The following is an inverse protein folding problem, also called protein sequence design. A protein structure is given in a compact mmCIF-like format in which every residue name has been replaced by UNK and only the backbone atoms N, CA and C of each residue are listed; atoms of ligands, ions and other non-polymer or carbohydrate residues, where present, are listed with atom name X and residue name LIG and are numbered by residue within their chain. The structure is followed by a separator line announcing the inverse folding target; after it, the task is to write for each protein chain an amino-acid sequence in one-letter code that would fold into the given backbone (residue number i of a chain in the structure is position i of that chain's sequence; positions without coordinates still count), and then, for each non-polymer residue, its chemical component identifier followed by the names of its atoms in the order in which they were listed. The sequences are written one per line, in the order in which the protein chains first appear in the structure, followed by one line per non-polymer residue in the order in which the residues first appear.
data_IF_219655498386
#
_entry.id   IF_219655498386
#
_cell.length_a   1.000
_cell.length_b   1.000
_cell.length_c   1.000
_cell.angle_alpha   90.00
_cell.angle_beta   90.00
_cell.angle_gamma   90.00
#
_symmetry.space_group_name_H-M   'P 1'
#
loop_
_entity.id
_entity.type
_entity.pdbx_description
1 polymer ?
#
# COMPACT_ATOMS: atom_id res chain seq x y z
N UNK A 1 -4.31 27.27 -11.00
CA UNK A 1 -3.40 26.19 -10.93
C UNK A 1 -2.61 26.29 -12.31
N UNK A 2 -1.07 25.75 -11.96
CA UNK A 2 -0.38 26.07 -13.25
C UNK A 2 -0.41 24.58 -13.86
N UNK A 3 0.31 23.95 -14.67
CA UNK A 3 0.57 22.56 -15.29
C UNK A 3 1.28 22.13 -14.64
N UNK A 4 2.42 22.18 -13.68
CA UNK A 4 3.05 21.30 -12.87
C UNK A 4 3.00 21.41 -11.55
N UNK A 5 1.82 22.43 -11.23
CA UNK A 5 0.78 22.10 -9.95
C UNK A 5 0.17 20.69 -10.02
N UNK A 6 -0.63 20.69 -11.24
CA UNK A 6 -1.50 19.64 -11.47
C UNK A 6 -0.88 18.38 -11.68
N UNK A 7 0.43 18.74 -12.73
CA UNK A 7 0.89 17.35 -12.48
C UNK A 7 1.42 16.57 -11.67
N UNK A 8 2.24 16.95 -10.66
CA UNK A 8 2.62 16.79 -9.30
C UNK A 8 1.61 16.20 -8.20
N UNK A 9 0.84 17.02 -8.66
CA UNK A 9 -0.37 16.24 -7.72
C UNK A 9 -1.04 15.02 -8.71
N UNK A 10 -0.66 14.74 -9.39
CA UNK A 10 -0.89 13.70 -9.91
C UNK A 10 0.41 12.37 -10.00
N UNK A 11 1.37 12.84 -9.94
CA UNK A 11 2.82 12.08 -9.90
C UNK A 11 2.51 11.59 -8.55
N UNK A 12 2.45 12.23 -7.41
CA UNK A 12 2.26 12.00 -6.05
C UNK A 12 1.09 10.81 -6.00
N UNK A 13 -0.06 11.03 -6.53
CA UNK A 13 -0.78 10.10 -6.35
C UNK A 13 -0.44 8.69 -7.39
N UNK A 14 0.62 8.68 -8.43
CA UNK A 14 0.78 7.45 -8.89
C UNK A 14 1.96 6.74 -7.90
N UNK A 15 2.33 7.29 -7.12
CA UNK A 15 3.44 6.95 -5.89
C UNK A 15 2.39 6.13 -5.14
N UNK A 16 1.85 7.19 -4.59
CA UNK A 16 1.13 6.29 -2.98
C UNK A 16 -0.03 5.38 -4.17
N UNK A 17 -0.26 4.86 -5.40
CA UNK A 17 -0.81 4.09 -5.92
C UNK A 17 0.36 2.85 -6.48
N UNK A 18 1.79 3.29 -6.77
CA UNK A 18 2.93 2.09 -7.07
C UNK A 18 2.49 1.73 -5.70
N UNK A 19 3.27 2.01 -4.75
CA UNK A 19 3.36 1.91 -3.21
C UNK A 19 2.34 1.19 -2.68
N UNK A 20 1.06 1.01 -3.31
CA UNK A 20 0.18 0.26 -2.56
C UNK A 20 0.17 -1.01 -3.63
N UNK A 21 0.67 -0.92 -4.61
CA UNK A 21 0.36 -2.18 -5.76
C UNK A 21 1.50 -3.07 -5.02
N UNK A 22 3.08 -2.41 -5.11
CA UNK A 22 4.06 -3.30 -5.12
C UNK A 22 4.26 -3.71 -3.65
N UNK A 23 4.16 -2.78 -2.10
CA UNK A 23 4.10 -3.05 -1.23
C UNK A 23 2.87 -3.95 -0.68
N UNK A 24 1.44 -3.87 -1.31
CA UNK A 24 0.39 -4.37 -1.10
C UNK A 24 0.37 -5.92 -0.50
N UNK A 25 1.27 -6.68 -1.58
CA UNK A 25 1.63 -7.74 -1.36
C UNK A 25 2.38 -8.12 -0.99
N UNK A 26 3.69 -7.49 -0.50
CA UNK A 26 4.18 -7.94 0.54
C UNK A 26 3.82 -8.07 1.45
N UNK A 27 3.27 -6.98 2.46
CA UNK A 27 2.06 -6.98 3.53
C UNK A 27 1.57 -7.92 3.89
N UNK A 28 0.65 -8.72 2.49
CA UNK A 28 -0.44 -9.53 2.31
C UNK A 28 0.45 -10.97 2.69
N UNK A 29 1.24 -10.91 1.96
CA UNK A 29 2.57 -11.95 1.87
C UNK A 29 3.27 -12.05 3.99
N UNK A 30 3.29 -11.05 4.04
CA UNK A 30 3.60 -11.09 5.62
C UNK A 30 2.97 -11.68 6.84
N UNK A 31 1.38 -10.75 6.26
CA UNK A 31 0.51 -11.50 7.05
C UNK A 31 -0.07 -13.07 7.06
N UNK A 32 0.26 -13.30 5.55
CA UNK A 32 0.17 -15.19 5.53
C UNK A 32 1.03 -16.07 6.07
N UNK A 33 1.67 -15.28 6.82
CA UNK A 33 2.93 -16.02 7.31
C UNK A 33 2.44 -16.62 8.72
N UNK A 34 1.82 -15.98 9.23
CA UNK A 34 0.78 -16.63 9.92
C UNK A 34 -0.88 -16.88 10.19
N UNK A 35 -1.30 -16.29 9.46
CA UNK A 35 -2.85 -16.79 8.77
C UNK A 35 -2.77 -18.22 7.87
N UNK A 36 -1.76 -18.19 7.22
CA UNK A 36 -1.70 -19.66 6.43
C UNK A 36 -0.98 -20.53 6.40
N UNK A 37 0.24 -20.26 6.57
CA UNK A 37 1.93 -21.16 6.88
C UNK A 37 1.45 -22.05 8.33
N UNK A 38 1.76 -23.48 7.76
CA UNK A 38 1.49 -24.20 8.63
C UNK A 38 2.35 -24.38 9.95
N UNK A 39 3.77 -24.33 9.38
CA UNK A 39 5.09 -24.40 10.04
C UNK A 39 5.79 -23.60 9.62
N UNK A 40 7.32 -23.79 10.14
CA UNK A 40 8.44 -22.84 10.55
C UNK A 40 9.22 -22.82 8.61
N UNK A 41 8.90 -23.56 7.79
CA UNK A 41 9.91 -24.00 6.81
C UNK A 41 8.80 -23.26 5.62
N UNK A 42 7.39 -23.16 5.42
CA UNK A 42 6.31 -22.68 4.56
C UNK A 42 6.02 -20.91 5.28
N UNK A 43 6.38 -20.95 6.70
CA UNK A 43 6.99 -19.26 6.74
C UNK A 43 8.13 -18.88 6.00
N UNK A 44 9.34 -19.46 6.30
CA UNK A 44 10.58 -19.16 5.86
C UNK A 44 10.45 -19.14 3.94
N UNK A 45 9.60 -20.07 3.47
CA UNK A 45 9.58 -20.09 2.03
C UNK A 45 8.29 -18.90 1.44
N UNK A 46 7.39 -18.48 2.91
CA UNK A 46 6.25 -17.28 2.48
C UNK A 46 7.50 -16.13 2.26
N UNK A 47 8.20 -15.49 3.42
CA UNK A 47 9.22 -14.35 3.82
C UNK A 47 10.31 -14.45 2.07
N UNK A 48 11.06 -15.76 1.75
CA UNK A 48 11.66 -15.84 0.57
C UNK A 48 11.25 -15.20 -0.91
N UNK A 49 9.82 -15.55 -0.67
CA UNK A 49 8.99 -15.15 -2.20
C UNK A 49 8.82 -14.08 -2.31
N UNK A 50 9.70 -12.76 -1.15
CA UNK A 50 9.18 -11.54 -1.29
C UNK A 50 10.27 -10.94 -0.66
N UNK A 51 11.56 -11.57 -0.27
CA UNK A 51 12.75 -11.24 -0.14
C UNK A 51 13.33 -10.14 -1.17
N UNK A 52 13.41 -10.57 -2.25
CA UNK A 52 14.35 -10.04 -3.35
C UNK A 52 13.90 -8.52 -3.54
N UNK A 53 12.23 -8.45 -3.05
CA UNK A 53 11.61 -7.20 -3.72
C UNK A 53 11.16 -5.90 -2.62
N UNK A 54 10.70 -6.41 -1.12
CA UNK A 54 10.09 -5.49 0.02
C UNK A 54 11.02 -4.38 -0.14
N UNK A 55 12.41 -4.30 0.15
CA UNK A 55 13.05 -3.44 0.31
C UNK A 55 12.64 -1.99 -0.75
N UNK A 56 13.12 -2.16 -2.15
CA UNK A 56 12.67 -1.76 -3.43
C UNK A 56 10.95 -1.15 -3.51
N UNK A 57 10.43 -2.09 -2.92
CA UNK A 57 8.91 -1.65 -3.28
C UNK A 57 8.63 -0.91 -1.70
N UNK A 58 9.32 -0.50 -0.49
CA UNK A 58 9.25 0.71 0.52
C UNK A 58 9.66 1.78 -0.38
N UNK A 59 10.42 1.62 -1.23
CA UNK A 59 11.08 3.29 -1.29
C UNK A 59 9.71 4.14 -2.00
N UNK A 60 8.83 3.40 -2.79
CA UNK A 60 7.70 4.17 -3.22
C UNK A 60 7.09 4.75 -2.23
N UNK A 61 6.84 4.85 -1.13
CA UNK A 61 6.42 5.68 0.25
C UNK A 61 7.58 6.40 0.40
N UNK A 62 8.62 6.30 0.43
CA UNK A 62 9.53 7.44 0.96
C UNK A 62 9.44 8.55 -0.60
N UNK A 63 9.47 7.68 -1.31
CA UNK A 63 9.67 8.54 -2.47
C UNK A 63 8.17 9.48 -2.74
N UNK A 64 7.14 8.79 -2.11
CA UNK A 64 5.49 9.48 -2.14
C UNK A 64 6.18 10.74 -0.85
N UNK A 65 6.45 10.72 0.24
CA UNK A 65 6.62 11.10 1.35
C UNK A 65 7.39 12.76 0.73
N UNK A 66 8.93 12.07 0.32
CA UNK A 66 9.45 13.17 -0.34
C UNK A 66 9.25 13.79 -1.66
N UNK A 67 8.24 13.55 -2.17
CA UNK A 67 7.88 14.21 -2.80
C UNK A 67 6.87 14.90 -2.90
N UNK A 68 6.30 14.91 -1.64
CA UNK A 68 5.44 15.52 -1.26
C UNK A 68 6.12 16.82 -0.11
N UNK A 69 7.02 16.41 0.07
CA UNK A 69 7.82 17.38 0.69
C UNK A 69 8.45 18.69 -0.35
N UNK A 70 8.84 18.32 -1.50
CA UNK A 70 9.15 18.60 -2.29
C UNK A 70 8.32 19.70 -2.98
N UNK A 71 7.28 18.85 -3.54
CA UNK A 71 6.81 19.63 -4.53
C UNK A 71 4.95 20.16 -3.83
N UNK A 72 5.09 19.94 -2.64
CA UNK A 72 3.83 20.63 -1.33
C UNK A 72 4.20 20.49 -0.45
N UNK A 73 5.18 21.27 0.27
CA UNK A 73 5.56 21.17 1.38
C UNK A 73 4.77 21.77 2.51
N UNK A 74 3.75 22.47 2.36
CA UNK A 74 2.60 22.82 3.18
C UNK A 74 1.45 21.83 3.59
N UNK A 75 1.26 20.58 2.21
CA UNK A 75 0.56 19.57 2.75
C UNK A 75 1.55 18.39 3.35
N UNK A 76 2.31 18.15 3.15
CA UNK A 76 3.47 17.21 3.43
C UNK A 76 3.57 17.86 5.72
N UNK A 77 3.31 19.10 5.87
CA UNK A 77 4.07 19.44 6.95
C UNK A 77 2.45 19.68 7.28
N UNK A 78 0.98 20.11 7.09
CA UNK A 78 -0.56 19.71 7.61
C UNK A 78 -0.26 18.24 7.97
N UNK A 79 -0.13 17.71 6.87
CA UNK A 79 -0.73 15.67 7.38
C UNK A 79 0.71 15.20 8.34
N UNK A 80 1.60 15.29 7.89
CA UNK A 80 2.55 14.45 9.07
C UNK A 80 2.20 15.27 10.61
N UNK A 81 2.31 16.67 10.46
CA UNK A 81 1.80 17.10 12.16
C UNK A 81 0.12 17.04 12.37
N UNK A 82 -0.71 17.08 11.87
CA UNK A 82 -1.90 16.48 11.87
C UNK A 82 -2.03 15.35 12.58
N UNK A 83 -1.65 14.18 11.51
CA UNK A 83 -1.43 12.48 11.64
C UNK A 83 -0.39 11.92 12.71
N UNK A 84 0.49 13.02 13.51
CA UNK A 84 1.84 12.78 13.53
C UNK A 84 1.58 11.18 14.32
N UNK A 85 0.45 10.92 15.58
CA UNK A 85 0.52 9.93 16.09
C UNK A 85 0.05 8.43 15.23
N UNK A 86 -0.79 8.61 13.95
CA UNK A 86 -0.80 7.42 13.40
C UNK A 86 0.34 7.37 12.42
N UNK A 87 1.01 8.26 11.88
CA UNK A 87 2.55 7.87 11.01
C UNK A 87 3.63 7.99 11.96
N UNK A 88 3.88 7.59 13.04
CA UNK A 88 4.66 6.92 14.24
C UNK A 88 4.47 5.76 14.61
N UNK A 89 2.96 5.33 14.17
CA UNK A 89 2.67 3.76 14.60
C UNK A 89 2.78 3.34 13.02
N UNK A 90 2.86 3.57 12.11
CA UNK A 90 2.96 3.11 10.59
C UNK A 90 4.79 3.16 10.82
N UNK A 91 5.45 4.17 11.28
CA UNK A 91 7.08 3.80 11.66
C UNK A 91 7.61 2.78 12.24
N UNK A 92 6.99 2.90 13.36
CA UNK A 92 7.42 1.66 13.71
C UNK A 92 6.73 0.33 13.59
N UNK A 93 5.55 0.42 12.83
CA UNK A 93 4.99 -1.02 12.41
C UNK A 93 6.29 -1.20 10.78
N UNK A 94 6.68 -0.64 10.55
CA UNK A 94 7.49 -0.64 8.74
C UNK A 94 8.86 -0.71 9.44
N UNK A 95 9.66 -0.52 10.83
CA UNK A 95 10.79 -0.75 11.56
C UNK A 95 10.84 -2.13 11.98
N UNK A 96 9.43 -2.87 12.45
CA UNK A 96 9.40 -4.27 13.11
C UNK A 96 9.34 -4.79 11.77
N UNK A 97 9.24 -4.63 10.65
CA UNK A 97 9.09 -5.06 9.46
C UNK A 97 9.88 -5.65 8.88
N UNK A 98 10.81 -4.55 8.25
CA UNK A 98 12.22 -4.27 8.26
C UNK A 98 13.25 -5.10 8.93
N UNK A 99 13.41 -5.31 9.61
CA UNK A 99 14.51 -5.69 10.95
C UNK A 99 14.18 -7.33 11.20
N UNK A 100 12.74 -7.43 11.00
CA UNK A 100 12.45 -9.30 11.14
C UNK A 100 12.83 -9.90 9.67
N UNK A 101 13.06 -9.27 8.56
CA UNK A 101 13.28 -10.22 7.22
C UNK A 101 15.34 -10.69 7.92
N UNK A 102 16.31 -9.97 8.49
CA UNK A 102 17.48 -10.20 8.98
C UNK A 102 17.43 -10.56 10.01
N UNK A 103 16.28 -10.37 11.10
CA UNK A 103 17.08 -10.86 12.57
C UNK A 103 16.21 -12.84 12.36
N UNK A 104 15.20 -12.67 11.51
CA UNK A 104 14.77 -14.01 11.66
C UNK A 104 15.46 -15.23 10.79
N UNK A 105 16.90 -14.18 9.33
CA UNK A 105 17.90 -15.11 8.70
C UNK A 105 18.68 -15.58 10.40
N UNK A 106 19.11 -14.43 10.89
CA UNK A 106 20.40 -14.77 11.38
C UNK A 106 19.87 -15.30 13.15
N UNK A 107 18.52 -15.94 13.16
CA UNK A 107 18.07 -16.20 14.73
C UNK A 107 18.94 -17.72 14.73
N UNK A 108 19.31 -17.81 16.13
CA UNK A 108 19.85 -19.40 16.69
C UNK A 108 19.27 -20.49 17.15
N UNK A 109 18.27 -19.42 17.56
CA UNK A 109 17.12 -20.87 18.27
C UNK A 109 15.44 -20.33 17.55
N UNK A 110 14.95 -21.46 17.38
CA UNK A 110 13.20 -21.20 16.75
C UNK A 110 12.21 -20.00 17.49
N UNK A 111 12.69 -20.39 19.00
CA UNK A 111 12.29 -19.16 19.53
C UNK A 111 12.54 -17.91 19.35
N UNK A 112 13.68 -17.22 18.75
CA UNK A 112 14.32 -16.37 18.69
C UNK A 112 13.46 -16.08 16.80
N UNK A 113 13.98 -16.97 16.16
CA UNK A 113 12.87 -16.77 14.74
C UNK A 113 11.36 -16.38 15.10
N UNK A 114 10.80 -17.11 15.82
CA UNK A 114 9.30 -17.06 16.01
C UNK A 114 9.20 -15.62 16.37
N UNK A 115 10.01 -14.92 17.81
CA UNK A 115 9.79 -13.29 17.97
C UNK A 115 9.58 -12.59 16.82
N UNK A 116 10.55 -12.62 15.48
CA UNK A 116 10.96 -11.90 14.04
C UNK A 116 9.74 -12.14 13.69
N UNK A 117 9.66 -13.38 13.30
CA UNK A 117 8.32 -13.82 12.52
C UNK A 117 6.93 -13.45 12.98
N UNK A 118 6.87 -13.14 14.26
CA UNK A 118 5.37 -12.28 14.83
C UNK A 118 5.89 -10.74 14.46
N UNK A 119 6.94 -10.55 14.97
CA UNK A 119 6.95 -8.66 14.54
C UNK A 119 6.80 -8.68 12.66
N UNK A 120 7.39 -9.59 12.19
CA UNK A 120 6.69 -9.37 10.83
C UNK A 120 5.52 -9.58 10.49
N UNK A 121 4.47 -10.13 11.11
CA UNK A 121 3.02 -10.40 11.28
C UNK A 121 2.48 -9.05 11.56
N UNK A 122 2.86 -8.49 12.54
CA UNK A 122 2.25 -6.98 13.02
C UNK A 122 2.38 -6.03 12.54
N UNK A 123 3.78 -5.89 12.20
CA UNK A 123 4.23 -4.41 11.25
C UNK A 123 3.49 -4.83 9.50
N UNK A 124 3.33 -6.35 9.04
CA UNK A 124 2.77 -6.00 7.97
C UNK A 124 1.18 -6.07 7.85
N UNK A 125 0.33 -6.22 9.14
CA UNK A 125 -1.02 -6.13 8.97
C UNK A 125 -1.28 -4.32 9.60
N UNK A 126 -0.65 -4.07 10.63
CA UNK A 126 -0.70 -2.44 11.58
C UNK A 126 -0.18 -1.11 10.61
N UNK A 127 1.02 -1.49 9.88
CA UNK A 127 1.52 -0.67 8.79
C UNK A 127 0.60 -0.26 7.53
N UNK A 128 -0.50 -1.12 6.54
CA UNK A 128 -1.26 -0.77 6.00
C UNK A 128 -2.55 -0.52 6.93
N UNK A 129 -3.17 -1.39 7.63
CA UNK A 129 -4.51 -0.54 8.51
C UNK A 129 -4.03 0.60 9.36
N UNK A 130 -2.60 1.25 9.82
CA UNK A 130 -2.87 2.39 10.01
C UNK A 130 -2.69 3.87 9.05
N UNK A 131 -2.13 3.35 7.83
CA UNK A 131 -1.88 3.67 6.24
C UNK A 131 -3.07 4.16 6.00
N UNK A 132 -4.38 2.66 6.08
CA UNK A 132 -5.48 2.93 5.24
C UNK A 132 -6.45 3.85 6.39
N UNK A 133 -6.15 3.83 7.30
CA UNK A 133 -6.90 4.84 8.68
C UNK A 133 -6.72 6.25 7.71
N UNK A 134 -5.58 6.41 8.06
CA UNK A 134 -5.06 7.83 7.49
C UNK A 134 -5.32 8.24 6.11
N UNK A 135 -5.35 7.35 5.05
CA UNK A 135 -5.45 8.06 4.23
C UNK A 135 -7.58 8.05 3.99
N UNK A 136 -8.24 7.42 4.62
CA UNK A 136 -9.53 8.15 4.88
C UNK A 136 -10.30 8.77 5.73
N UNK A 137 -9.65 8.95 6.73
CA UNK A 137 -9.66 9.97 7.80
C UNK A 137 -9.18 11.46 7.34
N UNK A 138 -8.20 11.48 5.86
CA UNK A 138 -8.13 12.96 5.95
C UNK A 138 -8.92 13.53 4.74
N UNK A 139 -10.05 12.67 4.14
CA UNK A 139 -10.80 13.11 3.23
C UNK A 139 -12.07 13.19 3.73
N UNK A 140 -12.39 13.68 5.22
CA UNK A 140 -13.16 13.53 5.58
C UNK A 140 -13.67 15.07 5.97
N UNK A 141 -12.69 16.09 6.08
CA UNK A 141 -12.63 16.88 6.97
C UNK A 141 -12.38 17.11 7.74
N UNK A 142 -10.70 17.35 7.74
CA UNK A 142 -9.98 17.67 9.29
C UNK A 142 -10.20 19.22 9.44
N UNK A 143 -10.21 19.58 10.84
CA UNK A 143 -9.95 21.11 11.64
C UNK A 143 -8.49 21.71 11.45
N UNK A 144 -8.75 22.80 10.96
CA UNK A 144 -7.66 23.82 10.19
C UNK A 144 -7.51 24.79 10.50
N UNK A 145 -6.61 25.48 10.80
CA UNK A 145 -6.52 27.17 10.42
C UNK A 145 -6.12 27.53 9.08
N UNK A 146 -6.27 28.87 9.05
CA UNK A 146 -5.92 29.89 7.92
C UNK A 146 -4.65 29.48 7.10
N UNK A 147 -3.75 29.35 8.19
CA UNK A 147 -1.77 28.69 7.69
C UNK A 147 -2.04 27.68 7.66
N UNK A 148 -2.97 26.61 7.46
CA UNK A 148 -2.98 25.07 6.89
C UNK A 148 -2.51 24.33 8.51
N UNK A 149 -2.24 24.63 9.39
CA UNK A 149 -1.79 23.46 10.96
C UNK A 149 -3.59 22.37 10.76
N UNK A 150 -2.75 21.64 11.20
CA UNK A 150 -4.21 20.60 11.05
C UNK A 150 -3.80 19.59 12.48
N UNK A 151 -5.28 19.62 12.98
CA UNK A 151 -5.47 19.38 14.33
C UNK A 151 -6.48 18.13 14.82
N UNK A 152 -6.14 16.51 13.60
CA UNK A 152 -7.05 16.17 13.46
C UNK A 152 -7.85 15.44 15.08
N UNK A 153 -7.32 15.22 16.09
CA UNK A 153 -7.84 14.80 17.71
C UNK A 153 -8.13 13.02 17.29
N UNK A 154 -8.49 12.54 18.60
CA UNK A 154 -8.32 10.90 18.52
C UNK A 154 -9.67 10.10 17.85
N UNK A 155 -10.82 11.62 17.91
CA UNK A 155 -12.18 10.55 17.26
C UNK A 155 -12.46 11.22 15.85
N UNK A 156 -11.46 12.47 15.34
CA UNK A 156 -11.08 12.49 13.75
C UNK A 156 -10.51 11.67 13.16
N UNK A 157 -9.44 10.54 13.92
CA UNK A 157 -8.87 9.57 13.68
C UNK A 157 -9.50 8.68 13.45
N UNK A 158 -10.06 8.11 14.51
CA UNK A 158 -10.81 7.08 14.97
C UNK A 158 -12.23 6.59 14.53
N UNK A 159 -12.57 6.89 13.43
CA UNK A 159 -14.25 7.30 13.16
C UNK A 159 -14.52 5.82 12.57
N UNK A 160 -15.71 5.95 12.04
CA UNK A 160 -16.12 4.58 10.54
C UNK A 160 -15.42 4.47 9.84
N UNK A 161 -15.71 5.77 8.97
CA UNK A 161 -14.94 5.44 7.52
C UNK A 161 -13.55 5.28 7.76
N UNK A 162 -12.62 5.74 8.90
CA UNK A 162 -10.82 5.66 9.18
C UNK A 162 -10.91 3.70 8.99
N UNK A 163 -11.66 3.88 10.04
CA UNK A 163 -11.50 2.27 10.44
C UNK A 163 -11.92 1.42 9.74
N UNK A 164 -13.30 1.25 9.22
CA UNK A 164 -13.33 0.64 7.55
C UNK A 164 -12.06 0.73 6.36
N UNK A 165 -12.26 2.01 6.33
CA UNK A 165 -11.01 2.08 5.38
C UNK A 165 -9.48 1.59 5.62
N UNK A 166 -9.02 1.80 7.30
CA UNK A 166 -7.75 0.60 7.69
C UNK A 166 -7.95 -0.91 7.79
N UNK A 167 -9.26 -1.44 7.44
CA UNK A 167 -9.25 -2.47 7.49
C UNK A 167 -9.56 -3.19 6.29
N UNK A 168 -10.19 -2.09 5.20
CA UNK A 168 -9.99 -2.66 3.30
C UNK A 168 -8.38 -2.98 3.08
N UNK A 169 -7.73 -1.42 3.39
CA UNK A 169 -6.71 -1.90 2.75
C UNK A 169 -5.86 -3.00 3.46
N UNK A 170 -5.46 -3.54 4.56
CA UNK A 170 -5.58 -4.87 5.16
C UNK A 170 -6.19 -5.87 4.70
N UNK A 171 -7.27 -5.97 4.05
CA UNK A 171 -7.88 -7.14 3.63
C UNK A 171 -7.61 -7.16 2.06
N UNK A 172 -7.42 -6.13 1.36
CA UNK A 172 -7.04 -6.15 -0.18
C UNK A 172 -5.20 -6.00 -0.75
N UNK A 173 -4.77 -5.97 0.68
CA UNK A 173 -3.24 -6.18 0.78
C UNK A 173 -3.18 -7.67 0.99
N UNK A 174 -3.68 -8.28 1.89
CA UNK A 174 -3.75 -9.43 1.82
C UNK A 174 -4.35 -10.52 0.85
N UNK A 175 -5.63 -10.02 0.20
CA UNK A 175 -5.38 -10.82 -1.06
C UNK A 175 -4.73 -10.92 -2.42
N UNK A 176 -4.07 -9.26 -2.19
CA UNK A 176 -3.37 -9.40 -3.08
C UNK A 176 -1.53 -10.16 -2.90
N UNK A 177 -1.17 -10.44 -1.72
CA UNK A 177 -0.21 -11.00 -1.31
C UNK A 177 -0.77 -12.79 -1.57
N UNK A 178 -1.83 -12.99 -1.47
CA UNK A 178 -2.14 -14.67 -1.51
C UNK A 178 -2.01 -14.76 -3.20
N UNK A 179 -1.73 -13.79 -4.25
CA UNK A 179 -2.39 -13.88 -5.45
C UNK A 179 -1.05 -13.85 -6.21
N UNK A 180 0.14 -13.08 -5.06
CA UNK A 180 1.44 -12.77 -5.56
C UNK A 180 1.98 -14.18 -5.08
N UNK A 181 1.69 -14.88 -3.78
CA UNK A 181 1.57 -16.36 -3.78
C UNK A 181 1.91 -17.15 -4.45
N UNK A 182 0.48 -16.70 -5.12
CA UNK A 182 0.00 -17.98 -6.30
C UNK A 182 0.64 -18.15 -7.17
N UNK A 183 1.45 -17.22 -7.57
CA UNK A 183 2.44 -16.87 -8.34
C UNK A 183 4.11 -17.40 -8.34
N UNK A 184 4.13 -17.49 -7.05
CA UNK A 184 5.69 -17.76 -6.73
C UNK A 184 5.67 -19.36 -6.32
N UNK A 185 4.46 -19.90 -5.11
CA UNK A 185 5.06 -21.21 -5.37
C UNK A 185 4.82 -22.07 -6.12
N UNK A 186 4.95 -23.56 -5.64
CA UNK A 186 4.76 -24.70 -6.40
C UNK A 186 3.16 -24.94 -6.88
N UNK A 187 2.88 -25.93 -7.68
CA UNK A 187 1.64 -26.20 -7.91
C UNK A 187 0.15 -26.60 -6.63
N UNK A 188 0.48 -26.94 -6.19
CA UNK A 188 -0.29 -27.42 -4.35
C UNK A 188 -0.37 -25.95 -3.92
N UNK A 189 0.89 -25.66 -3.56
CA UNK A 189 0.27 -24.46 -2.52
C UNK A 189 0.10 -23.33 -3.65
N UNK A 190 -0.16 -22.69 -4.56
CA UNK A 190 -0.33 -21.63 -5.90
C UNK A 190 -2.16 -22.06 -5.77
N UNK A 191 -2.69 -23.36 -6.00
CA UNK A 191 -3.61 -23.50 -5.61
C UNK A 191 -4.35 -23.61 -4.50
N UNK A 192 -3.63 -23.62 -3.63
CA UNK A 192 -4.22 -23.38 -1.79
C UNK A 192 -4.29 -21.98 -1.76
N UNK A 193 -3.73 -20.89 -2.40
CA UNK A 193 -3.79 -19.51 -2.02
C UNK A 193 -4.90 -19.36 -3.13
N UNK A 194 -5.19 -19.66 -4.19
CA UNK A 194 -6.12 -19.28 -5.25
C UNK A 194 -7.50 -19.79 -3.92
N UNK A 195 -7.49 -21.16 -3.26
CA UNK A 195 -8.83 -21.51 -3.04
C UNK A 195 -9.05 -20.44 -1.49
N UNK A 196 -8.08 -20.30 -1.09
CA UNK A 196 -8.28 -19.29 0.42
C UNK A 196 -8.98 -18.13 0.03
N UNK A 197 -8.30 -17.43 -1.01
CA UNK A 197 -8.96 -15.80 -2.01
C UNK A 197 -10.21 -16.23 -2.26
N UNK A 198 -10.60 -17.19 -3.04
CA UNK A 198 -11.98 -17.63 -3.72
C UNK A 198 -12.92 -17.58 -2.64
N UNK A 199 -13.16 -17.53 -1.47
CA UNK A 199 -13.56 -17.58 -0.26
C UNK A 199 -13.77 -16.30 0.17
N UNK A 200 -12.49 -15.58 0.52
CA UNK A 200 -12.00 -14.45 0.53
C UNK A 200 -13.25 -12.92 -0.19
N UNK A 201 -12.84 -13.23 -1.45
CA UNK A 201 -13.85 -12.24 -2.09
C UNK A 201 -15.43 -12.13 -1.81
N UNK A 202 -15.95 -12.78 -1.19
CA UNK A 202 -17.19 -13.38 -0.48
C UNK A 202 -17.40 -12.10 0.49
N UNK A 203 -16.10 -11.80 1.11
CA UNK A 203 -15.76 -10.57 2.65
C UNK A 203 -15.54 -9.34 1.44
N UNK A 204 -15.24 -9.12 0.69
CA UNK A 204 -14.95 -8.06 -0.62
C UNK A 204 -16.10 -7.09 -0.57
N UNK A 205 -17.31 -7.49 -1.45
CA UNK A 205 -18.30 -7.21 -1.73
C UNK A 205 -18.95 -6.51 -0.58
N UNK A 206 -19.49 -7.34 0.39
CA UNK A 206 -20.01 -6.40 1.89
C UNK A 206 -19.51 -5.36 2.20
N UNK A 207 -17.51 -5.28 2.36
CA UNK A 207 -16.96 -4.35 2.57
C UNK A 207 -16.64 -3.16 1.91
N UNK A 208 -17.15 -3.43 0.16
CA UNK A 208 -16.60 -2.17 -0.45
C UNK A 208 -18.11 -1.66 -0.53
N UNK A 209 -19.68 -1.94 -0.19
CA UNK A 209 -20.57 -1.58 -0.12
C UNK A 209 -20.68 -1.03 1.23
N UNK A 210 -20.06 -1.28 1.94
CA UNK A 210 -19.85 -0.43 3.70
C UNK A 210 -18.94 0.77 3.12
N UNK A 211 -18.02 0.50 2.75
CA UNK A 211 -17.16 1.89 2.35
C UNK A 211 -17.73 2.76 1.86
N UNK A 212 -18.80 2.56 0.37
CA UNK A 212 -19.30 3.33 -0.62
C UNK A 212 -20.36 4.14 0.47
N UNK A 213 -20.99 3.37 1.04
CA UNK A 213 -22.12 4.07 1.69
C UNK A 213 -21.64 5.06 2.79
N UNK A 214 -20.43 4.55 3.45
CA UNK A 214 -20.30 5.86 4.61
C UNK A 214 -19.31 6.81 3.99
N UNK A 215 -18.85 6.84 2.69
CA UNK A 215 -18.01 7.97 2.02
C UNK A 215 -18.93 8.39 0.93
N UNK A 216 -20.33 8.59 0.96
CA UNK A 216 -21.42 9.11 0.55
C UNK A 216 -22.06 10.08 1.39
N UNK A 217 -22.02 9.46 2.94
CA UNK A 217 -22.40 10.47 4.16
C UNK A 217 -20.94 11.47 4.81
N UNK A 218 -20.14 10.76 4.59
CA UNK A 218 -18.85 11.32 5.88
C UNK A 218 -17.90 11.67 4.44
N UNK A 219 -18.12 12.03 2.90
CA UNK A 219 -17.30 12.65 2.58
C UNK A 219 -18.54 13.92 1.16
N UNK A 220 -17.68 14.81 0.46
CA UNK A 220 -17.74 15.22 -0.63
C UNK A 220 -18.00 14.98 -1.91
N UNK A 221 -17.64 13.21 -2.16
CA UNK A 221 -16.74 12.96 -3.51
C UNK A 221 -18.20 13.01 -4.96
N UNK A 222 -18.95 11.79 -3.76
CA UNK A 222 -20.43 11.62 -4.84
C UNK A 222 -21.21 12.87 -5.15
N UNK A 223 -20.72 13.92 -4.44
CA UNK A 223 -21.98 15.19 -4.80
C UNK A 223 -21.25 16.25 -5.68
N UNK A 224 -19.74 16.24 -5.59
CA UNK A 224 -18.55 17.55 -6.22
C UNK A 224 -18.40 17.08 -7.20
N UNK A 225 -18.03 15.29 -7.17
CA UNK A 225 -17.41 14.71 -8.79
C UNK A 225 -18.61 13.52 -8.71
N UNK A 226 -19.76 13.77 -9.13
CA UNK A 226 -20.81 12.17 -9.31
C UNK A 226 -20.58 11.39 -10.33
N UNK A 227 -19.75 11.73 -11.56
CA UNK A 227 -19.43 11.49 -12.58
C UNK A 227 -18.26 10.22 -12.37
N UNK A 228 -17.28 11.58 -12.42
CA UNK A 228 -15.66 10.35 -12.01
C UNK A 228 -15.60 9.70 -10.65
N UNK A 229 -16.66 9.85 -9.62
CA UNK A 229 -16.13 9.13 -8.84
C UNK A 229 -17.28 7.83 -8.83
N UNK A 230 -18.39 8.32 -9.34
CA UNK A 230 -19.13 6.70 -9.81
C UNK A 230 -18.71 5.64 -10.75
N UNK A 231 -17.92 6.37 -11.49
CA UNK A 231 -16.71 5.57 -12.33
C UNK A 231 -15.57 5.18 -11.93
N UNK A 232 -15.02 5.78 -10.64
CA UNK A 232 -13.88 4.92 -10.35
C UNK A 232 -14.64 3.64 -9.18
N UNK A 233 -15.39 4.01 -8.65
CA UNK A 233 -16.28 2.98 -7.75
C UNK A 233 -16.67 1.59 -9.00
N UNK A 234 -17.05 1.86 -9.49
CA UNK A 234 -17.36 1.09 -10.96
C UNK A 234 -16.35 0.02 -11.45
N UNK A 235 -15.03 0.92 -11.39
CA UNK A 235 -13.56 0.36 -11.99
C UNK A 235 -13.37 -0.68 -10.68
N UNK A 236 -13.35 -0.04 -9.34
CA UNK A 236 -12.90 -0.99 -8.38
C UNK A 236 -13.85 -2.29 -8.16
N UNK A 237 -15.21 -1.84 -7.89
CA UNK A 237 -16.26 -2.81 -8.30
C UNK A 237 -15.27 -4.40 -9.53
N UNK A 238 -15.68 -3.64 -10.93
CA UNK A 238 -15.31 -4.36 -11.65
C UNK A 238 -13.85 -5.44 -11.65
N UNK A 239 -13.24 -4.43 -11.10
CA UNK A 239 -11.39 -4.67 -10.94
C UNK A 239 -11.47 -5.88 -9.78
N UNK A 240 -12.40 -5.92 -8.52
CA UNK A 240 -12.37 -7.41 -7.83
C UNK A 240 -13.35 -8.06 -8.13
N UNK A 241 -14.19 -7.65 -8.93
CA UNK A 241 -14.90 -8.80 -9.74
C UNK A 241 -13.90 -9.98 -10.80
N UNK A 242 -13.55 -9.11 -11.50
CA UNK A 242 -12.66 -9.46 -12.16
C UNK A 242 -11.29 -10.49 -11.46
N UNK A 243 -10.94 -10.16 -10.51
CA UNK A 243 -10.11 -10.72 -9.80
C UNK A 243 -10.65 -11.97 -9.07
N UNK A 244 -11.90 -12.10 -8.42
CA UNK A 244 -12.71 -13.28 -8.17
C UNK A 244 -12.71 -14.42 -9.34
N UNK A 245 -13.19 -13.91 -10.37
CA UNK A 245 -13.45 -14.70 -11.68
C UNK A 245 -12.22 -15.40 -11.75
N UNK A 246 -10.96 -14.54 -11.98
CA UNK A 246 -9.82 -14.84 -12.24
C UNK A 246 -9.24 -15.95 -11.22
N UNK A 247 -9.79 -15.77 -9.98
CA UNK A 247 -9.73 -16.90 -8.57
C UNK A 247 -10.16 -18.25 -9.21
N UNK A 248 -11.63 -18.22 -9.24
CA UNK A 248 -12.38 -18.96 -9.65
C UNK A 248 -11.44 -20.25 -10.48
N UNK A 249 -10.95 -19.09 -11.69
CA UNK A 249 -10.70 -19.88 -12.81
C UNK A 249 -9.17 -20.58 -12.80
N UNK A 250 -8.77 -20.55 -11.73
CA UNK A 250 -7.04 -20.89 -11.47
C UNK A 250 -6.51 -20.22 -12.12
N UNK A 251 -6.69 -18.66 -12.60
CA UNK A 251 -5.55 -18.04 -13.65
C UNK A 251 -4.95 -16.84 -12.35
N UNK A 252 -3.97 -16.89 -11.81
CA UNK A 252 -3.56 -16.29 -10.52
C UNK A 252 -2.61 -15.26 -11.09
N UNK A 253 -1.91 -15.19 -12.46
CA UNK A 253 -1.29 -13.96 -13.11
C UNK A 253 -2.94 -13.05 -13.01
N UNK A 254 -3.63 -13.07 -14.05
CA UNK A 254 -4.97 -12.19 -13.91
C UNK A 254 -5.92 -11.94 -12.66
N UNK A 255 -5.67 -12.53 -11.09
CA UNK A 255 -6.64 -12.30 -10.05
C UNK A 255 -5.51 -11.25 -9.95
N UNK A 256 -3.94 -11.89 -9.55
CA UNK A 256 -3.02 -10.61 -9.39
C UNK A 256 -3.05 -9.45 -10.05
N UNK A 257 -2.91 -9.20 -10.93
CA UNK A 257 -3.29 -7.93 -11.96
C UNK A 257 -4.65 -7.44 -11.44
N UNK A 258 -5.70 -7.97 -11.62
CA UNK A 258 -6.87 -7.22 -11.02
C UNK A 258 -7.02 -6.81 -9.72
N UNK A 259 -6.65 -7.75 -8.49
CA UNK A 259 -6.40 -7.12 -7.54
C UNK A 259 -5.64 -5.99 -7.35
N UNK A 260 -4.60 -5.82 -8.02
CA UNK A 260 -3.32 -4.81 -8.00
C UNK A 260 -4.23 -3.36 -8.88
N UNK A 261 -4.82 -3.12 -9.53
CA UNK A 261 -6.07 -2.27 -10.76
C UNK A 261 -7.21 -2.12 -9.45
N UNK A 262 -7.63 -2.74 -8.19
CA UNK A 262 -8.29 -2.72 -7.27
C UNK A 262 -7.77 -1.54 -6.31
N UNK A 263 -6.24 -2.03 -6.06
CA UNK A 263 -5.39 -1.44 -5.28
C UNK A 263 -4.97 0.08 -5.78
N UNK A 264 -4.97 0.26 -6.91
CA UNK A 264 -4.40 1.55 -7.80
C UNK A 264 -5.73 2.45 -7.94
N UNK A 265 -7.16 1.59 -8.00
CA UNK A 265 -7.91 2.51 -8.59
C UNK A 265 -8.51 3.11 -6.87
N UNK A 266 -8.84 2.74 -5.88
CA UNK A 266 -8.85 2.70 -4.77
C UNK A 266 -8.12 4.21 -4.26
N UNK A 267 -6.71 4.47 -4.54
CA UNK A 267 -6.04 5.60 -4.45
C UNK A 267 -6.28 6.77 -5.71
N UNK A 268 -6.55 5.57 -6.67
CA UNK A 268 -7.24 7.31 -8.07
C UNK A 268 -8.61 7.59 -7.21
N UNK A 269 -9.55 7.22 -6.80
CA UNK A 269 -10.57 7.53 -6.37
C UNK A 269 -10.70 8.42 -5.08
N UNK A 270 -9.43 7.91 -4.16
CA UNK A 270 -8.85 8.98 -2.92
C UNK A 270 -8.27 10.48 -3.62
N UNK A 271 -7.45 10.26 -4.90
CA UNK A 271 -7.19 11.54 -5.31
C UNK A 271 -7.88 12.42 -6.38
N UNK A 272 -9.12 11.96 -7.26
CA UNK A 272 -10.32 12.30 -7.66
C UNK A 272 -11.17 12.95 -7.14
N UNK A 273 -11.39 12.48 -5.77
CA UNK A 273 -12.27 13.08 -4.95
C UNK A 273 -11.66 14.10 -3.74
N UNK A 274 -10.69 14.12 -3.45
CA UNK A 274 -10.11 15.61 -2.55
C UNK A 274 -9.31 16.90 -3.99
N UNK A 275 -9.14 16.48 -5.48
CA UNK A 275 -9.44 17.37 -6.46
C UNK A 275 -10.05 18.26 -6.35
N UNK A 276 -9.62 19.63 -6.29
CA UNK A 276 -8.59 20.65 -6.91
C UNK A 276 -7.65 20.65 -5.59
N UNK A 277 -8.20 19.86 -4.26
CA UNK A 277 -7.54 20.12 -2.69
C UNK A 277 -6.76 18.88 -2.44
N UNK A 278 -5.72 19.21 -2.06
CA UNK A 278 -4.98 18.47 -1.33
C UNK A 278 -5.16 18.29 0.00
N UNK A 279 -5.69 18.47 1.04
CA UNK A 279 -6.81 18.07 2.43
C UNK A 279 -7.60 19.14 2.31
N UNK A 280 -8.93 18.28 3.14
CA UNK A 280 -10.15 18.46 2.99
C UNK A 280 -10.10 19.09 4.39
N UNK A 281 -10.60 20.33 4.88
CA UNK A 281 -10.69 20.99 5.78
C UNK A 281 -12.44 20.92 6.40
N UNK A 282 -12.51 20.45 7.59
CA UNK A 282 -13.98 20.99 8.21
C UNK A 282 -14.66 22.12 7.71
N UNK A 283 -14.04 23.13 7.63
CA UNK A 283 -14.93 24.78 7.09
C UNK A 283 -13.69 24.78 5.66
N UNK A 284 -14.90 24.36 4.71
CA UNK A 284 -14.66 24.54 3.53
C UNK A 284 -13.89 25.98 2.79
N UNK A 285 -13.96 26.96 3.40
CA UNK A 285 -13.05 28.33 2.83
C UNK A 285 -11.26 27.99 3.81
N UNK A 286 -11.08 26.63 4.46
CA UNK A 286 -10.03 26.78 4.65
C UNK A 286 -8.95 25.43 3.91
N UNK A 287 -9.93 24.78 3.14
CA UNK A 287 -9.71 23.91 2.18
C UNK A 287 -8.14 24.05 1.56
N UNK A 288 -7.22 23.23 2.01
CA UNK A 288 -5.62 23.61 1.44
C UNK A 288 -5.56 23.21 -0.24
N UNK A 289 -5.14 23.87 -0.99
CA UNK A 289 -5.69 24.10 -2.45
C UNK A 289 -4.14 23.39 -2.76
N UNK A 290 -4.09 22.64 -4.54
CA UNK A 290 -2.94 22.59 -4.53
C UNK A 290 -2.39 23.93 -5.14
N UNK A 291 -3.11 24.64 -5.75
CA UNK A 291 -2.24 26.14 -5.59
C UNK A 291 -1.61 26.89 -4.73
N UNK A 292 -2.29 26.94 -3.46
CA UNK A 292 -2.09 27.05 -2.50
C UNK A 292 -0.73 26.95 -1.80
N UNK A 293 -0.43 25.07 -1.88
CA UNK A 293 0.30 24.20 -1.20
C UNK A 293 1.54 24.15 -1.73
N UNK A 294 1.82 24.22 -3.18
CA UNK A 294 2.68 23.87 -3.89
C UNK A 294 3.93 24.83 -3.89
N UNK A 295 5.16 24.27 -4.14
CA UNK A 295 6.43 24.84 -4.50
C UNK A 295 6.38 25.84 -5.29
N UNK A 296 7.03 26.84 -5.12
CA UNK A 296 7.47 27.70 -6.40
C UNK A 296 7.79 27.10 -7.71
N UNK A 297 7.66 27.90 -8.59
CA UNK A 297 7.39 27.15 -9.89
C UNK A 297 8.97 26.80 -10.31
N UNK A 298 9.85 27.48 -10.09
CA UNK A 298 11.14 26.99 -10.27
C UNK A 298 11.56 25.57 -9.40
N UNK A 299 11.27 25.51 -8.28
CA UNK A 299 11.36 24.40 -7.28
C UNK A 299 10.40 23.22 -8.38
N UNK A 300 9.40 23.26 -8.72
CA UNK A 300 8.70 22.59 -8.99
C UNK A 300 9.25 21.75 -10.98
N UNK A 301 9.92 23.21 -11.69
CA UNK A 301 10.45 22.82 -12.92
C UNK A 301 11.85 21.83 -12.99
N UNK A 302 12.90 22.07 -11.54
CA UNK A 302 13.62 21.39 -11.38
C UNK A 302 13.52 20.08 -10.88
N UNK A 303 12.36 19.74 -10.26
CA UNK A 303 12.06 18.29 -9.40
C UNK A 303 11.43 17.84 -11.07
N UNK A 304 10.80 18.55 -12.02
CA UNK A 304 10.69 17.60 -12.70
C UNK A 304 11.66 17.26 -13.87
N UNK A 305 12.49 17.94 -14.13
CA UNK A 305 14.01 17.43 -14.71
C UNK A 305 14.73 16.27 -14.42
N UNK A 306 14.75 16.42 -12.75
CA UNK A 306 15.06 15.43 -12.15
C UNK A 306 13.99 13.66 -12.36
N UNK A 307 13.39 13.83 -12.42
CA UNK A 307 12.05 13.22 -12.30
C UNK A 307 12.13 12.33 -14.20
N UNK A 308 12.05 13.25 -14.87
CA UNK A 308 12.06 12.62 -16.38
C UNK A 308 13.40 11.57 -16.22
N UNK A 309 14.50 12.40 -16.01
CA UNK A 309 16.18 12.05 -15.68
C UNK A 309 15.83 9.98 -15.32
N UNK A 310 15.54 10.50 -13.94
CA UNK A 310 15.69 9.46 -12.87
C UNK A 310 14.61 8.55 -13.24
N UNK A 311 13.27 8.74 -13.25
CA UNK A 311 12.61 7.94 -13.57
C UNK A 311 12.55 6.28 -14.81
N UNK A 312 13.03 7.06 -15.61
CA UNK A 312 12.78 6.37 -16.58
C UNK A 312 14.42 4.89 -16.07
N UNK A 313 15.47 5.17 -15.89
CA UNK A 313 16.41 5.09 -14.93
C UNK A 313 16.09 3.71 -14.02
N UNK A 314 15.33 3.86 -12.95
CA UNK A 314 14.85 3.44 -11.84
C UNK A 314 13.85 2.83 -12.65
N UNK A 315 12.52 2.71 -13.28
CA UNK A 315 12.26 1.85 -13.83
C UNK A 315 12.75 0.28 -14.58
N UNK A 316 13.26 0.65 -15.25
CA UNK A 316 14.11 -0.35 -16.24
C UNK A 316 14.76 -0.99 -15.33
N UNK A 317 15.40 -0.41 -14.84
CA UNK A 317 16.11 -1.38 -13.02
C UNK A 317 15.05 -2.33 -12.00
N UNK A 318 14.27 -1.37 -12.08
CA UNK A 318 13.04 -2.21 -11.27
C UNK A 318 12.52 -3.44 -11.85
N UNK A 319 11.82 -3.15 -12.80
CA UNK A 319 11.46 -4.09 -14.15
C UNK A 319 12.20 -5.35 -14.30
N UNK A 320 13.93 -5.30 -14.76
CA UNK A 320 14.97 -6.13 -14.69
C UNK A 320 15.13 -6.94 -13.57
N UNK A 321 15.26 -6.17 -11.94
CA UNK A 321 15.33 -6.88 -10.79
C UNK A 321 14.27 -7.71 -10.81
N UNK A 322 12.31 -7.39 -10.96
CA UNK A 322 11.49 -8.38 -11.48
C UNK A 322 11.42 -9.51 -12.45
N UNK A 323 11.95 -9.05 -13.62
CA UNK A 323 12.48 -9.99 -14.54
C UNK A 323 13.18 -11.92 -14.03
N UNK A 324 14.18 -10.78 -13.17
CA UNK A 324 15.05 -12.07 -12.50
C UNK A 324 14.61 -12.69 -11.74
N UNK A 325 13.68 -12.26 -10.93
CA UNK A 325 13.37 -12.71 -9.96
C UNK A 325 12.06 -13.92 -10.04
N UNK A 326 11.61 -13.74 -11.33
CA UNK A 326 10.23 -14.69 -11.53
C UNK A 326 10.23 -15.64 -11.95
N UNK A 327 11.10 -16.66 -11.39
CA UNK A 327 10.62 -18.10 -11.32
C UNK A 327 10.19 -18.46 -10.09
N UNK A 328 9.53 -20.09 -10.21
CA UNK A 328 8.48 -19.96 -8.74
C UNK A 328 9.61 -20.90 -7.73
N UNK A 329 9.56 -20.45 -6.43
CA UNK A 329 9.93 -21.62 -5.55
C UNK A 329 9.49 -22.84 -5.47
N UNK A 330 9.94 -23.96 -5.42
CA UNK A 330 9.86 -25.24 -4.89
C UNK A 330 9.58 -25.59 -3.75
N UNK A 331 9.31 -25.86 -2.83
CA UNK A 331 9.57 -26.88 -1.21
C UNK A 331 10.98 -27.74 -1.47
N UNK A 332 11.19 -28.27 -2.26
CA UNK A 332 12.79 -29.21 -2.66
C UNK A 332 14.18 -28.24 -2.61
N UNK A 333 13.52 -27.52 -3.08
CA UNK A 333 15.19 -26.19 -3.09
C UNK A 333 15.24 -25.66 -1.28
N UNK A 334 14.70 -26.09 -0.49
CA UNK A 334 14.47 -26.25 0.87
C UNK A 334 15.36 -27.22 1.39
N UNK A 335 16.51 -27.11 1.36
CA UNK A 335 17.15 -28.52 1.99
C UNK A 335 18.28 -27.10 3.18
N UNK A 336 17.80 -26.82 4.30
CA UNK A 336 18.45 -26.26 5.17
C UNK A 336 20.11 -26.33 5.13
N UNK A 337 20.45 -26.86 4.28
CA UNK A 337 21.74 -26.47 3.92
C UNK A 337 22.64 -25.69 3.11
N UNK A 338 21.95 -24.94 2.66
CA UNK A 338 22.31 -23.76 0.87
C UNK A 338 21.85 -22.35 1.53
N UNK A 339 21.75 -22.31 2.76
CA UNK A 339 21.59 -20.61 3.67
C UNK A 339 22.83 -20.69 4.35
N UNK A 340 24.15 -21.20 3.98
CA UNK A 340 25.32 -20.54 4.31
C UNK A 340 25.97 -19.68 3.02
N UNK A 341 26.33 -18.61 3.93
CA UNK A 341 27.44 -17.21 2.65
C UNK A 341 28.93 -18.44 3.03
N UNK A 342 29.08 -18.91 1.52
CA UNK A 342 30.27 -19.27 1.44
C UNK A 342 31.31 -18.71 2.20
N UNK A 343 31.49 -18.31 3.45
CA UNK A 343 32.65 -18.23 4.75
C UNK A 343 34.15 -18.66 3.83
N UNK A 344 34.72 -17.68 3.07
CA UNK A 344 35.76 -17.66 2.46
C UNK A 344 36.60 -18.68 3.16
N UNK A 345 37.05 -19.41 2.36
CA UNK A 345 38.30 -20.58 2.72
C UNK A 345 39.42 -19.74 1.94
N UNK A 346 40.54 -18.95 2.54
CA UNK A 346 41.13 -18.22 2.35
C UNK A 346 42.08 -17.64 3.75
#
# INVERSE_FOLDING_TARGET
MSFLQGMWFFVIGLLFAGFLLLEGFDFGVGMATRFLARDGDERALFMRAIGPHWDGNEVWLITAGGAMFAAFPLWYASLFSGYYLLLFLVLVALILRGVSFEFANNAITDRERGVWQWANFIGSFFAPFFLGMMLTSFIQGVPMDDQGNAWVGFFGVFNWLSVVGGVAVVFFCFLHGLHFLSLKLGPGDSRRMLNTSEKLYWIAYPALVIFVVLAMFMTDFYRLRPVSTWLLTVVILAATICGHVSTFKKRGGYAFTATGVTLMALIAWIFNGIFPRVMVATDPSKDLLIKDAAASPYTLKIMTIVLCIFLPIMLAYFIWSYFIQRKRLVSDDVSMTDVRPAVVAG
#
